data_IF_339860880211
#
_entry.id   IF_339860880211
#
_cell.length_a   1.000
_cell.length_b   1.000
_cell.length_c   1.000
_cell.angle_alpha   90.00
_cell.angle_beta   90.00
_cell.angle_gamma   90.00
#
_symmetry.space_group_name_H-M   'P 1'
#
loop_
_entity.id
_entity.type
_entity.pdbx_description
1 polymer ?
#
# COMPACT_ATOMS: atom_id res chain seq x y z
N UNK A 1 -5.20 16.39 -10.61
CA UNK A 1 -3.68 16.29 -9.64
C UNK A 1 -3.25 15.42 -11.09
N UNK A 2 -1.42 16.27 -11.44
CA UNK A 2 -0.98 15.68 -12.15
C UNK A 2 -0.23 14.43 -12.20
N UNK A 3 -0.89 13.18 -12.03
CA UNK A 3 0.19 11.77 -11.48
C UNK A 3 1.02 11.86 -12.61
N UNK A 4 1.15 12.40 -14.08
CA UNK A 4 2.02 11.60 -15.05
C UNK A 4 3.62 12.35 -14.21
N UNK A 5 3.41 13.61 -13.85
CA UNK A 5 4.55 14.52 -13.54
C UNK A 5 5.75 13.95 -12.51
N UNK A 6 4.73 12.54 -11.46
CA UNK A 6 5.49 11.85 -10.65
C UNK A 6 6.53 10.87 -11.47
N UNK A 7 7.59 10.75 -10.91
CA UNK A 7 8.87 9.87 -11.63
C UNK A 7 9.33 9.17 -10.72
N UNK A 8 9.31 7.75 -11.02
CA UNK A 8 9.55 6.35 -9.64
C UNK A 8 11.57 7.03 -9.82
N UNK A 9 11.88 7.08 -8.58
CA UNK A 9 13.19 7.50 -8.17
C UNK A 9 14.20 5.84 -7.77
N UNK A 10 14.78 5.76 -7.83
CA UNK A 10 15.71 4.42 -7.57
C UNK A 10 15.98 4.25 -6.07
N UNK A 11 15.95 5.01 -4.94
CA UNK A 11 15.66 4.86 -3.62
C UNK A 11 15.05 5.33 -2.71
N UNK A 12 13.43 6.08 -3.36
CA UNK A 12 12.46 6.78 -3.06
C UNK A 12 11.57 6.54 -4.02
N UNK A 13 10.57 5.79 -3.07
CA UNK A 13 8.34 5.86 -4.10
C UNK A 13 7.75 7.08 -3.31
N UNK A 14 6.85 7.33 -4.60
CA UNK A 14 5.68 8.63 -4.24
C UNK A 14 4.99 7.92 -4.14
N UNK A 15 4.31 8.03 -3.14
CA UNK A 15 2.67 7.25 -2.90
C UNK A 15 1.91 8.33 -2.62
N UNK A 16 0.69 7.80 -3.33
CA UNK A 16 -0.54 8.66 -3.05
C UNK A 16 -1.30 7.67 -2.43
N UNK A 17 -1.60 8.40 -1.19
CA UNK A 17 -2.67 7.88 0.27
C UNK A 17 -4.05 8.04 -0.29
N UNK A 18 -4.41 7.12 -0.07
CA UNK A 18 -6.31 6.66 -0.33
C UNK A 18 -6.93 6.98 0.96
N UNK A 19 -6.22 5.87 2.01
CA UNK A 19 -7.13 5.69 3.15
C UNK A 19 -5.90 5.50 4.29
N UNK A 20 -6.50 6.70 5.04
CA UNK A 20 -5.74 7.17 6.32
C UNK A 20 -5.25 5.92 7.05
N UNK A 21 -4.34 5.61 8.04
CA UNK A 21 -4.28 4.68 9.36
C UNK A 21 -5.37 5.12 10.28
N UNK A 22 -6.18 3.82 10.68
CA UNK A 22 -7.20 4.28 11.65
C UNK A 22 -8.23 4.92 11.60
N UNK A 23 -8.83 5.22 10.34
CA UNK A 23 -9.67 5.71 10.07
C UNK A 23 -10.92 5.54 9.75
N UNK A 24 -11.98 5.63 9.48
CA UNK A 24 -13.62 5.25 9.66
C UNK A 24 -14.01 4.27 8.04
N UNK A 25 -14.18 3.11 8.40
CA UNK A 25 -14.18 2.18 7.58
C UNK A 25 -14.82 2.08 6.13
N UNK A 26 -14.15 3.26 5.73
CA UNK A 26 -14.67 4.06 4.08
C UNK A 26 -13.42 3.39 3.48
N UNK A 27 -12.95 2.35 1.96
CA UNK A 27 -12.51 2.34 1.66
C UNK A 27 -12.62 3.59 0.25
N UNK A 28 -11.93 4.11 -0.23
CA UNK A 28 -11.37 5.65 -0.95
C UNK A 28 -10.72 4.79 -1.83
N UNK A 29 -10.64 5.14 -3.53
CA UNK A 29 -10.37 4.91 -4.45
C UNK A 29 -9.65 6.56 -5.35
N UNK A 30 -8.46 6.38 -6.09
CA UNK A 30 -8.44 7.50 -6.39
C UNK A 30 -9.07 7.25 -7.86
N UNK A 31 -10.17 8.22 -8.31
CA UNK A 31 -10.62 7.76 -9.55
C UNK A 31 -9.55 8.67 -10.44
N UNK A 32 -9.04 8.16 -11.83
CA UNK A 32 -7.69 8.79 -12.47
C UNK A 32 -8.33 9.74 -13.65
N UNK A 33 -9.53 9.46 -14.08
CA UNK A 33 -10.27 10.34 -15.07
C UNK A 33 -11.04 11.80 -14.16
N UNK A 34 -11.09 11.76 -12.89
CA UNK A 34 -11.92 12.79 -12.51
C UNK A 34 -10.17 13.38 -11.79
N UNK A 35 -9.90 13.01 -11.09
CA UNK A 35 -8.43 13.35 -10.42
C UNK A 35 -9.01 13.51 -8.96
N UNK A 36 -10.39 12.74 -8.44
CA UNK A 36 -10.82 12.73 -6.88
C UNK A 36 -10.81 11.64 -6.32
N UNK A 37 -11.03 11.26 -5.00
CA UNK A 37 -11.10 10.37 -4.21
C UNK A 37 -12.61 10.46 -4.15
N UNK A 38 -12.63 9.12 -4.90
CA UNK A 38 -14.12 8.63 -4.80
C UNK A 38 -14.34 7.57 -3.70
N UNK A 39 -15.67 7.15 -3.25
CA UNK A 39 -16.28 6.04 -2.34
C UNK A 39 -16.08 5.11 -2.81
N UNK A 40 -15.65 3.93 -3.27
CA UNK A 40 -15.86 2.46 -3.29
C UNK A 40 -16.44 1.97 -2.84
N UNK A 41 -16.42 1.85 -1.38
CA UNK A 41 -17.11 1.76 -0.52
C UNK A 41 -17.36 1.31 0.74
N UNK A 42 -18.04 1.27 1.67
CA UNK A 42 -18.00 0.68 3.08
C UNK A 42 -17.40 -0.53 3.62
N UNK A 43 -16.48 -1.00 4.27
CA UNK A 43 -15.99 -2.04 4.97
C UNK A 43 -17.45 -2.61 5.75
N UNK A 44 -17.66 -4.12 5.27
CA UNK A 44 -18.74 -4.59 6.25
C UNK A 44 -18.32 -4.70 7.32
N UNK A 45 -16.64 -5.06 7.88
CA UNK A 45 -16.59 -5.70 9.12
C UNK A 45 -15.82 -4.42 9.75
N UNK A 46 -15.72 -4.72 11.13
CA UNK A 46 -15.38 -3.71 12.02
C UNK A 46 -14.48 -3.53 11.89
N UNK A 47 -13.19 -3.19 10.94
CA UNK A 47 -11.94 -3.32 11.00
C UNK A 47 -11.96 -1.86 10.18
N UNK A 48 -10.26 -1.48 10.41
CA UNK A 48 -9.96 -0.36 10.14
C UNK A 48 -8.51 -0.46 9.95
N UNK A 49 -7.68 -0.12 8.54
CA UNK A 49 -6.66 0.03 8.35
C UNK A 49 -5.41 0.16 9.21
N UNK A 50 -4.78 -0.66 9.40
CA UNK A 50 -3.82 -0.94 10.57
C UNK A 50 -2.33 0.06 10.37
N UNK A 51 -2.62 0.85 9.21
CA UNK A 51 -1.53 1.82 8.47
C UNK A 51 -2.06 2.61 7.44
N UNK A 52 -1.67 3.54 6.63
CA UNK A 52 -1.52 4.35 5.73
C UNK A 52 -2.08 3.79 4.09
N UNK A 53 -3.08 3.56 3.46
CA UNK A 53 -2.94 2.72 2.71
C UNK A 53 -2.64 3.87 1.02
N UNK A 54 -2.38 3.67 -0.24
CA UNK A 54 -2.15 4.45 -1.13
C UNK A 54 -1.79 3.33 -2.17
N UNK A 55 -1.66 3.69 -3.45
CA UNK A 55 -0.62 3.55 -4.72
C UNK A 55 0.54 4.32 -4.98
N UNK A 56 1.36 3.41 -5.42
CA UNK A 56 2.35 4.31 -6.61
C UNK A 56 1.92 4.58 -7.85
N UNK A 57 1.94 5.94 -8.64
CA UNK A 57 1.26 6.25 -9.43
C UNK A 57 2.30 5.92 -10.76
N UNK A 58 1.73 5.14 -11.93
CA UNK A 58 2.61 5.48 -12.85
C UNK A 58 3.37 4.02 -13.09
N UNK A 59 3.04 2.95 -12.55
CA UNK A 59 2.77 1.18 -12.01
C UNK A 59 1.64 1.01 -12.53
N UNK A 60 1.46 -0.76 -12.87
CA UNK A 60 0.91 -1.65 -13.58
C UNK A 60 1.30 -3.14 -12.66
N UNK A 61 0.66 -3.26 -11.69
CA UNK A 61 0.58 -4.81 -10.62
C UNK A 61 -0.28 -5.34 -11.89
N UNK A 62 0.28 -6.84 -11.46
CA UNK A 62 -0.33 -7.93 -12.12
C UNK A 62 -1.68 -8.46 -12.23
N UNK A 63 -2.52 -7.34 -11.48
CA UNK A 63 -4.56 -7.21 -11.75
C UNK A 63 -4.31 -6.59 -12.32
N UNK A 64 -3.49 -5.50 -12.75
CA UNK A 64 -3.82 -4.03 -13.76
C UNK A 64 -4.17 -2.76 -13.27
N UNK A 65 -4.15 -2.58 -11.76
CA UNK A 65 -3.99 -1.61 -10.96
C UNK A 65 -2.60 -1.20 -10.64
N UNK A 66 -2.53 0.34 -10.31
CA UNK A 66 -1.29 0.78 -9.59
C UNK A 66 -0.53 0.02 -8.82
N UNK A 67 0.38 -0.67 -8.43
CA UNK A 67 1.31 -1.22 -7.31
C UNK A 67 0.61 -0.46 -5.52
N UNK A 68 0.05 -1.33 -5.06
CA UNK A 68 -0.37 -0.75 -3.64
C UNK A 68 0.41 -1.01 -2.59
N UNK A 69 0.05 0.52 -1.80
CA UNK A 69 1.15 0.42 -0.42
C UNK A 69 0.83 0.78 0.54
N UNK A 70 1.35 -0.20 1.37
CA UNK A 70 1.43 0.40 2.99
C UNK A 70 2.37 0.88 3.53
N UNK A 71 2.16 2.15 3.63
CA UNK A 71 2.63 3.02 4.75
C UNK A 71 2.79 3.11 6.08
N UNK A 72 3.70 2.72 6.80
CA UNK A 72 3.60 3.17 8.18
C UNK A 72 4.44 4.52 8.52
N UNK A 73 3.64 5.06 9.54
CA UNK A 73 3.85 6.57 10.06
C UNK A 73 3.61 6.66 11.08
N UNK A 74 4.40 7.63 11.87
CA UNK A 74 3.62 7.99 13.32
C UNK A 74 1.91 7.94 13.84
N UNK A 75 1.84 9.15 13.02
CA UNK A 75 0.85 9.92 12.69
C UNK A 75 -0.25 9.38 11.30
N UNK A 76 -1.40 9.18 11.28
CA UNK A 76 -2.30 9.24 10.67
C UNK A 76 -2.05 10.38 9.35
N UNK A 77 -1.92 9.98 7.63
CA UNK A 77 -2.05 11.00 7.03
C UNK A 77 -3.54 11.20 6.60
N UNK A 78 -3.41 12.53 6.18
CA UNK A 78 -4.65 12.56 5.31
C UNK A 78 -4.46 12.17 4.00
N UNK A 79 -5.80 11.62 3.42
CA UNK A 79 -6.40 11.11 1.94
C UNK A 79 -6.03 12.14 1.35
N UNK A 80 -5.60 11.58 0.10
CA UNK A 80 -5.01 12.79 -1.27
C UNK A 80 -3.60 13.13 -1.01
N UNK A 81 -2.82 13.19 0.06
CA UNK A 81 -1.32 13.57 0.03
C UNK A 81 -0.26 12.78 -0.64
N UNK A 82 0.29 13.48 -0.84
CA UNK A 82 1.86 12.13 -1.47
C UNK A 82 2.84 12.21 -0.32
N UNK A 83 3.26 10.94 -0.08
CA UNK A 83 4.37 10.93 0.92
C UNK A 83 5.52 10.43 -0.16
N UNK A 84 7.32 10.62 0.01
CA UNK A 84 8.02 9.89 -0.70
C UNK A 84 8.34 8.54 0.77
N UNK A 85 8.77 7.60 0.25
CA UNK A 85 8.62 6.29 1.00
C UNK A 85 9.70 5.25 0.54
N UNK A 86 10.30 4.61 1.22
CA UNK A 86 11.44 3.48 1.17
C UNK A 86 10.74 2.14 0.95
N UNK A 87 11.30 1.10 0.26
CA UNK A 87 10.80 -0.05 0.68
C UNK A 87 11.51 -0.89 1.85
N UNK A 88 10.31 -1.66 2.39
CA UNK A 88 10.70 -2.79 3.66
C UNK A 88 10.82 -3.79 3.94
N UNK A 89 9.45 -4.46 2.55
CA UNK A 89 8.96 -5.36 2.56
C UNK A 89 8.04 -5.83 1.37
N UNK A 90 7.36 -7.04 1.29
CA UNK A 90 5.71 -7.07 1.02
C UNK A 90 5.16 -8.00 1.50
N UNK A 91 3.86 -7.87 1.42
CA UNK A 91 3.14 -8.87 2.15
C UNK A 91 2.28 -9.40 1.01
N UNK A 92 2.87 -10.78 0.55
CA UNK A 92 2.28 -11.32 -0.48
C UNK A 92 0.66 -12.12 -0.41
N UNK A 93 0.16 -11.38 -1.23
CA UNK A 93 -1.83 -11.93 -1.28
C UNK A 93 -2.09 -12.25 -2.72
N UNK A 94 -2.87 -12.92 -2.53
CA UNK A 94 -4.08 -13.27 -3.58
C UNK A 94 -5.78 -13.30 -3.23
N UNK A 95 -6.16 -12.48 -4.50
CA UNK A 95 -7.28 -12.16 -4.50
C UNK A 95 -8.35 -13.17 -5.45
N UNK A 96 -9.41 -13.06 -5.71
CA UNK A 96 -10.51 -13.99 -6.73
C UNK A 96 -9.96 -12.62 -8.30
N UNK A 97 -9.31 -11.94 -8.47
CA UNK A 97 -8.52 -11.53 -9.62
C UNK A 97 -7.06 -11.82 -9.98
N UNK A 98 -6.32 -12.58 -8.80
CA UNK A 98 -4.92 -12.64 -8.88
C UNK A 98 -3.83 -12.62 -7.84
N UNK A 99 -3.18 -12.54 -8.57
CA UNK A 99 -1.74 -11.86 -7.39
C UNK A 99 -2.08 -10.50 -7.45
N UNK A 100 -1.96 -9.76 -6.18
CA UNK A 100 -2.44 -8.44 -5.41
C UNK A 100 -1.34 -8.31 -4.27
N UNK A 101 -0.03 -8.25 -4.36
CA UNK A 101 1.05 -8.04 -3.32
C UNK A 101 0.80 -6.36 -2.69
N UNK A 102 1.00 -6.75 -1.25
CA UNK A 102 0.61 -5.55 -0.36
C UNK A 102 2.40 -4.82 -0.03
N UNK A 103 3.08 -3.62 -0.83
CA UNK A 103 3.91 -3.54 -0.93
C UNK A 103 4.30 -2.76 0.82
N UNK A 104 4.89 -2.91 1.89
CA UNK A 104 5.53 -2.48 2.87
C UNK A 104 6.39 -1.16 2.74
N UNK A 105 6.62 -0.29 3.30
CA UNK A 105 7.10 0.91 2.91
C UNK A 105 6.81 1.86 4.36
N UNK A 106 7.66 2.61 4.48
CA UNK A 106 8.43 4.15 5.54
C UNK A 106 9.05 4.87 4.90
N UNK A 107 8.60 5.94 5.31
CA UNK A 107 8.79 7.20 5.39
C UNK A 107 11.03 7.48 4.72
N UNK A 108 11.08 8.25 4.04
CA UNK A 108 12.37 8.78 3.58
C UNK A 108 12.81 9.01 4.69
N UNK A 109 14.28 9.34 5.20
CA UNK A 109 14.68 9.73 6.36
C UNK A 109 14.93 11.26 5.90
N UNK A 110 14.60 12.08 5.07
CA UNK A 110 14.51 13.47 5.12
C UNK A 110 12.32 13.76 5.40
N UNK A 111 11.93 12.97 5.35
CA UNK A 111 10.22 13.19 5.57
C UNK A 111 10.16 12.77 6.95
N UNK A 112 10.84 11.38 7.71
CA UNK A 112 10.85 11.15 9.03
C UNK A 112 12.14 10.20 9.64
N UNK A 113 13.23 10.62 10.55
CA UNK A 113 14.28 9.86 10.79
C UNK A 113 14.02 8.49 11.52
N UNK A 114 12.74 8.54 12.17
CA UNK A 114 11.84 7.49 13.55
C UNK A 114 12.16 6.16 12.61
N UNK A 115 12.25 5.89 11.49
CA UNK A 115 12.64 4.71 10.53
C UNK A 115 13.97 4.27 10.16
N UNK A 116 15.01 5.12 10.36
CA UNK A 116 16.09 4.89 9.45
C UNK A 116 16.77 3.56 9.99
N UNK A 117 16.26 3.24 11.16
CA UNK A 117 17.13 1.87 11.55
C UNK A 117 15.90 0.11 10.89
N UNK A 118 15.07 0.68 10.75
CA UNK A 118 13.70 -0.45 10.11
C UNK A 118 14.26 -0.46 8.21
N UNK A 119 15.11 -1.34 7.96
CA UNK A 119 15.73 -1.87 6.89
C UNK A 119 14.80 -2.55 5.83
N UNK A 120 14.52 -3.52 6.86
CA UNK A 120 13.38 -4.73 6.16
C UNK A 120 12.46 -4.74 7.06
N UNK A 121 11.20 -5.36 6.50
CA UNK A 121 9.96 -5.26 7.62
C UNK A 121 9.88 -6.35 8.65
N UNK A 122 11.40 -7.50 8.90
CA UNK A 122 11.54 -8.07 9.73
C UNK A 122 12.23 -7.34 11.03
N UNK A 123 12.29 -6.10 10.96
CA UNK A 123 13.08 -5.18 11.78
C UNK A 123 12.05 -4.69 12.50
N UNK A 124 10.62 -4.97 12.32
CA UNK A 124 9.24 -4.16 12.85
C UNK A 124 9.00 -5.32 13.80
N UNK A 125 7.99 -4.97 15.00
CA UNK A 125 7.39 -6.10 16.26
C UNK A 125 6.96 -7.04 15.26
N UNK A 126 7.16 -8.20 15.68
CA UNK A 126 6.28 -9.05 15.37
C UNK A 126 4.54 -9.30 15.36
N UNK A 127 3.92 -8.58 16.24
CA UNK A 127 2.65 -8.09 16.27
C UNK A 127 2.01 -7.34 15.34
N UNK A 128 2.56 -6.02 15.24
CA UNK A 128 2.46 -5.46 14.26
C UNK A 128 2.08 -5.84 12.73
N UNK A 129 3.04 -6.41 12.30
CA UNK A 129 3.09 -7.82 10.88
C UNK A 129 2.00 -8.55 11.23
N UNK A 130 1.38 -9.45 12.55
CA UNK A 130 0.20 -9.81 12.88
C UNK A 130 -0.46 -9.32 11.85
N UNK A 131 -0.69 -7.94 12.97
CA UNK A 131 -1.56 -7.20 12.50
C UNK A 131 -2.20 -6.99 11.47
N UNK A 132 -1.00 -6.66 10.51
CA UNK A 132 -1.78 -5.72 8.93
C UNK A 132 -1.98 -7.48 8.43
N UNK A 133 -1.19 -8.37 8.46
CA UNK A 133 -2.07 -9.87 7.78
C UNK A 133 -3.14 -9.96 8.13
N UNK A 134 -3.46 -10.09 9.47
CA UNK A 134 -5.15 -10.67 9.79
C UNK A 134 -5.62 -9.37 9.40
N UNK A 135 -5.74 -8.32 9.19
CA UNK A 135 -6.30 -7.42 8.75
C UNK A 135 -6.64 -7.29 7.31
N UNK A 136 -6.01 -8.03 6.34
CA UNK A 136 -5.75 -8.34 4.93
C UNK A 136 -6.89 -9.86 4.81
N UNK A 137 -6.44 -10.37 5.83
CA UNK A 137 -7.32 -12.40 5.86
C UNK A 137 -8.79 -11.92 6.31
N UNK A 138 -9.28 -10.68 6.91
CA UNK A 138 -10.53 -10.52 7.00
C UNK A 138 -10.92 -9.52 6.57
N UNK A 139 -11.13 -8.77 6.36
CA UNK A 139 -11.47 -7.14 5.84
C UNK A 139 -12.42 -7.40 4.99
N UNK A 140 -12.39 -8.47 4.11
CA UNK A 140 -13.27 -8.64 2.96
C UNK A 140 -14.40 -9.88 3.74
N UNK A 141 -14.41 -10.28 4.40
CA UNK A 141 -15.18 -11.86 5.28
C UNK A 141 -17.07 -11.59 5.12
N UNK A 142 -17.38 -10.24 4.79
CA UNK A 142 -18.82 -9.87 5.03
C UNK A 142 -18.93 -9.28 3.59
N UNK A 143 -18.29 -8.88 3.00
CA UNK A 143 -18.28 -8.99 0.97
C UNK A 143 -18.81 -10.21 0.06
N UNK A 144 -20.10 -9.99 -0.17
CA UNK A 144 -20.22 -11.23 -1.03
C UNK A 144 -19.56 -11.52 -2.67
N UNK A 145 -18.83 -12.81 -2.22
CA UNK A 145 -18.35 -12.95 -3.69
C UNK A 145 -16.45 -12.36 -3.56
N UNK A 146 -16.05 -11.96 -2.65
CA UNK A 146 -14.85 -11.35 -2.69
C UNK A 146 -13.76 -12.79 -1.43
N UNK A 147 -12.67 -12.68 -1.64
CA UNK A 147 -11.71 -13.87 -1.13
C UNK A 147 -10.07 -13.52 -0.95
N UNK A 148 -9.66 -13.50 0.27
CA UNK A 148 -8.74 -12.79 0.04
C UNK A 148 -7.33 -14.01 0.79
N UNK A 149 -6.30 -14.67 -0.03
CA UNK A 149 -5.42 -15.38 0.65
C UNK A 149 -3.92 -14.79 1.05
N UNK A 150 -3.94 -14.83 2.23
CA UNK A 150 -2.65 -14.29 2.81
C UNK A 150 -1.63 -15.08 2.77
N UNK A 151 -0.50 -15.02 2.29
CA UNK A 151 0.79 -15.57 2.11
C UNK A 151 1.74 -15.13 3.25
N UNK A 152 3.42 -15.58 2.93
CA UNK A 152 4.11 -14.89 3.54
C UNK A 152 4.83 -13.45 3.53
N UNK A 153 5.34 -13.00 4.14
CA UNK A 153 6.28 -11.79 4.08
C UNK A 153 7.44 -11.93 3.59
N UNK A 154 7.62 -10.88 2.44
CA UNK A 154 8.92 -10.86 1.57
C UNK A 154 9.70 -9.51 2.19
N UNK A 155 11.21 -10.19 2.08
CA UNK A 155 12.06 -9.16 1.92
C UNK A 155 12.30 -8.19 1.10
N UNK A 156 12.85 -7.11 1.38
CA UNK A 156 12.81 -5.74 0.62
C UNK A 156 13.43 -5.84 -0.37
N UNK A 157 14.58 -7.17 -1.27
CA UNK A 157 15.00 -6.80 -2.50
C UNK A 157 13.64 -7.55 -3.45
N UNK A 158 12.64 -8.70 -2.26
CA UNK A 158 11.56 -9.21 -3.70
C UNK A 158 10.43 -7.82 -3.52
N UNK A 159 10.12 -6.95 -2.95
CA UNK A 159 9.94 -5.55 -3.09
C UNK A 159 10.16 -4.76 -3.82
N UNK A 160 11.32 -4.88 -3.82
CA UNK A 160 11.70 -3.78 -4.98
C UNK A 160 11.66 -4.43 -6.42
N UNK A 161 11.94 -6.14 -6.47
CA UNK A 161 11.31 -6.35 -7.84
C UNK A 161 10.50 -6.23 -8.53
N UNK A 162 9.20 -7.02 -7.60
CA UNK A 162 7.60 -6.54 -7.34
C UNK A 162 7.54 -5.01 -8.01
N UNK A 163 7.91 -3.99 -7.50
CA UNK A 163 7.76 -2.69 -7.75
C UNK A 163 8.60 -2.74 -9.35
N UNK A 164 9.57 -2.87 -9.50
CA UNK A 164 10.46 -2.80 -10.98
C UNK A 164 9.64 -3.75 -11.77
N UNK A 165 8.60 -4.88 -11.72
CA UNK A 165 7.85 -5.58 -12.76
C UNK A 165 6.68 -4.70 -12.97
N UNK A 166 6.27 -3.96 -11.97
CA UNK A 166 5.01 -3.10 -11.81
C UNK A 166 5.61 -1.55 -12.50
N UNK A 167 6.55 -1.48 -12.84
CA UNK A 167 6.75 -0.06 -13.94
C UNK A 167 6.35 0.00 -15.02
N UNK A 168 5.45 0.91 -15.65
CA UNK A 168 5.00 0.66 -16.68
C UNK A 168 5.95 1.27 -17.70
N UNK A 169 6.64 0.53 -18.92
CA UNK A 169 8.19 0.88 -19.99
C UNK A 169 7.37 2.22 -20.54
N UNK A 170 7.61 3.50 -20.34
CA UNK A 170 7.14 4.14 -21.33
C UNK A 170 6.93 4.34 -22.87
N UNK A 171 5.97 3.84 -23.26
CA UNK A 171 5.73 4.29 -24.99
C UNK A 171 5.82 6.01 -24.89
#
# INVERSE_FOLDING_TARGET
>A
MDLSKITIRPDALDVVIEISANAHPIKYEFNKELGLLQVDRFLSTSMTYPCNYGFVPNTRAGDGDPADVLVLTQFPLASGVLISVRLIGALLTQDEKGEDEKILAVPISSVDSYYDNIKNYSDLPKNLLDKIAHFFSHYKDLEKGKTVTVGEWADVEKAKKIIASSIKSGN
#
